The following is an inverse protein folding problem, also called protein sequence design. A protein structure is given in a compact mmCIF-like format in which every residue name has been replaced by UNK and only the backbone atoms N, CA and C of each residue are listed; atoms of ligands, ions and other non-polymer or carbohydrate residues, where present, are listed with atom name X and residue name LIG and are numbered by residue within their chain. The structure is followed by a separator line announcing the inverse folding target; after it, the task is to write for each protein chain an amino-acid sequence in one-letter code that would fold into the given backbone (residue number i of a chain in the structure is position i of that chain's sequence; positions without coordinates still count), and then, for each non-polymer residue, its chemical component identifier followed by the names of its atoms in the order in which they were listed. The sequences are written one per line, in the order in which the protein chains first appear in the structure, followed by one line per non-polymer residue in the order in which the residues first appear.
data_IF_407257149026
#
_entry.id   IF_407257149026
#
_cell.length_a   1.000
_cell.length_b   1.000
_cell.length_c   1.000
_cell.angle_alpha   90.00
_cell.angle_beta   90.00
_cell.angle_gamma   90.00
#
_symmetry.space_group_name_H-M   'P 1'
#
loop_
_entity.id
_entity.type
_entity.pdbx_description
1 polymer ?
#
# COMPACT_ATOMS: atom_id res chain seq x y z
N UNK A 1 22.94 0.82 -19.79
CA UNK A 1 23.09 -0.36 -19.39
C UNK A 1 22.01 -0.76 -18.10
N UNK A 2 21.22 0.17 -18.03
CA UNK A 2 20.05 0.07 -16.89
C UNK A 2 19.72 -0.92 -16.44
N UNK A 3 19.24 -2.01 -17.72
CA UNK A 3 18.31 -3.46 -17.32
C UNK A 3 19.27 -4.16 -16.93
N UNK A 4 20.69 -4.16 -17.22
CA UNK A 4 21.98 -5.49 -16.57
C UNK A 4 22.01 -4.57 -14.93
N UNK A 5 21.58 -3.56 -14.71
CA UNK A 5 22.17 -2.64 -12.76
C UNK A 5 20.76 -3.89 -12.55
N UNK A 6 19.86 -3.64 -12.78
CA UNK A 6 18.96 -4.33 -12.04
C UNK A 6 19.02 -5.52 -11.89
N UNK A 7 19.35 -6.61 -12.62
CA UNK A 7 19.16 -8.14 -13.37
C UNK A 7 20.53 -8.44 -12.41
N UNK A 8 21.46 -7.70 -12.46
CA UNK A 8 22.48 -8.48 -11.70
C UNK A 8 22.71 -8.16 -10.25
N UNK A 9 22.24 -6.69 -9.89
CA UNK A 9 22.07 -6.43 -8.51
C UNK A 9 21.75 -7.25 -7.40
N UNK A 10 22.58 -7.66 -6.44
CA UNK A 10 22.31 -8.14 -5.44
C UNK A 10 22.19 -7.58 -3.78
N UNK A 11 21.31 -6.70 -4.86
CA UNK A 11 20.57 -5.60 -3.67
C UNK A 11 18.97 -5.20 -3.45
N UNK A 12 18.34 -4.63 -2.60
CA UNK A 12 17.20 -4.37 -2.26
C UNK A 12 16.84 -2.98 -3.24
N UNK A 13 16.36 -2.56 -4.80
CA UNK A 13 16.04 -1.21 -4.72
C UNK A 13 14.49 -1.06 -4.19
N UNK A 14 15.30 0.05 -3.35
CA UNK A 14 13.62 0.89 -2.26
C UNK A 14 13.01 1.70 -3.24
N UNK A 15 11.76 1.54 -2.87
CA UNK A 15 11.21 3.06 -3.60
C UNK A 15 9.58 3.90 -2.57
N UNK A 16 9.01 4.48 -2.97
CA UNK A 16 7.46 5.15 -2.70
C UNK A 16 6.89 4.83 -3.78
N UNK A 17 6.07 3.62 -3.67
CA UNK A 17 5.04 3.22 -4.80
C UNK A 17 5.41 2.88 -5.57
N UNK A 18 6.57 2.78 -5.58
CA UNK A 18 7.35 1.92 -6.80
C UNK A 18 6.86 0.30 -7.18
N UNK A 19 6.47 -0.48 -6.76
CA UNK A 19 5.71 -1.92 -6.95
C UNK A 19 4.19 -1.36 -7.91
N UNK A 20 3.73 0.01 -7.96
CA UNK A 20 2.52 0.61 -8.92
C UNK A 20 3.13 0.97 -9.68
N UNK A 21 4.37 1.78 -9.95
CA UNK A 21 4.48 2.74 -11.36
C UNK A 21 6.18 2.44 -11.47
N UNK A 22 6.90 2.35 -10.79
CA UNK A 22 8.51 2.38 -11.15
C UNK A 22 8.59 0.67 -11.31
N UNK A 23 8.10 -0.44 -10.83
CA UNK A 23 8.54 -1.34 -11.10
C UNK A 23 8.01 -2.15 -12.07
N UNK A 24 6.71 -2.10 -12.80
CA UNK A 24 6.27 -2.45 -14.05
C UNK A 24 6.87 -1.72 -15.09
N UNK A 25 7.48 -0.57 -15.20
CA UNK A 25 8.51 0.30 -16.19
C UNK A 25 10.07 -0.26 -16.34
N UNK A 26 10.34 -0.62 -15.27
CA UNK A 26 11.59 -1.31 -15.14
C UNK A 26 11.53 -2.85 -15.52
N UNK A 27 10.18 -3.39 -15.32
CA UNK A 27 10.75 -4.84 -15.80
C UNK A 27 10.34 -5.23 -17.09
N UNK A 28 9.22 -4.09 -17.87
CA UNK A 28 9.48 -3.58 -19.06
C UNK A 28 10.44 -3.30 -20.08
N UNK A 29 11.28 -2.51 -19.35
CA UNK A 29 12.36 -2.56 -20.15
C UNK A 29 13.49 -3.68 -20.01
N UNK A 30 13.42 -4.18 -18.89
CA UNK A 30 14.21 -5.08 -18.88
C UNK A 30 13.65 -6.71 -19.92
N UNK A 31 12.34 -6.58 -19.94
CA UNK A 31 11.94 -7.81 -21.11
C UNK A 31 12.29 -7.30 -22.30
N UNK A 32 11.96 -5.70 -22.95
CA UNK A 32 11.87 -5.38 -24.24
C UNK A 32 13.36 -5.09 -24.42
N UNK A 33 13.80 -4.43 -23.97
CA UNK A 33 14.85 -3.84 -23.94
C UNK A 33 16.64 -4.26 -23.63
N UNK A 34 16.97 -5.14 -22.34
CA UNK A 34 17.80 -5.95 -22.03
C UNK A 34 18.62 -6.42 -23.47
N UNK A 35 18.04 -6.83 -24.39
CA UNK A 35 18.69 -7.58 -25.54
C UNK A 35 18.53 -7.07 -27.12
N UNK A 36 18.14 -5.72 -26.95
CA UNK A 36 17.55 -5.53 -28.23
C UNK A 36 18.51 -3.83 -28.93
N UNK A 37 18.40 -4.00 -29.88
CA UNK A 37 19.04 -2.71 -30.78
C UNK A 37 17.74 -1.88 -31.42
N UNK A 38 17.44 -1.07 -30.06
CA UNK A 38 16.18 -0.07 -30.52
C UNK A 38 16.70 1.07 -29.93
N UNK A 39 16.28 1.83 -31.01
CA UNK A 39 16.29 3.66 -31.15
C UNK A 39 16.14 3.87 -29.71
N UNK A 40 17.13 5.46 -29.43
CA UNK A 40 16.24 6.08 -28.11
C UNK A 40 15.08 6.34 -27.90
N UNK A 41 14.94 6.74 -29.31
CA UNK A 41 13.43 7.56 -29.47
C UNK A 41 12.41 6.71 -29.10
N UNK A 42 11.98 5.53 -29.90
CA UNK A 42 11.63 4.18 -30.08
C UNK A 42 11.31 3.64 -28.03
N UNK A 43 12.69 3.69 -27.66
CA UNK A 43 12.93 3.44 -25.97
C UNK A 43 11.40 4.27 -25.32
N UNK A 44 11.60 5.43 -25.71
CA UNK A 44 11.34 6.84 -25.14
C UNK A 44 9.71 6.62 -25.35
N UNK A 45 9.34 6.69 -26.65
CA UNK A 45 7.76 6.19 -26.77
C UNK A 45 7.31 4.97 -26.37
N UNK A 46 7.51 4.12 -26.48
CA UNK A 46 7.40 3.19 -25.25
C UNK A 46 7.11 3.05 -24.03
N UNK A 47 8.00 3.63 -23.55
CA UNK A 47 8.12 3.84 -22.04
C UNK A 47 6.50 5.19 -21.66
N UNK A 48 6.60 6.14 -22.60
CA UNK A 48 5.56 6.98 -22.53
C UNK A 48 4.29 5.92 -22.64
N UNK A 49 3.92 5.76 -23.55
CA UNK A 49 3.20 5.16 -23.74
C UNK A 49 2.22 3.54 -22.74
N UNK A 50 3.66 3.15 -21.87
CA UNK A 50 3.21 2.34 -20.54
C UNK A 50 2.72 3.18 -19.61
N UNK A 51 3.57 4.14 -19.58
CA UNK A 51 3.08 5.31 -18.39
C UNK A 51 1.90 5.70 -18.58
N UNK A 52 1.49 6.27 -19.56
CA UNK A 52 0.31 6.57 -19.80
C UNK A 52 -0.62 5.46 -19.72
N UNK A 53 -0.94 4.41 -19.96
CA UNK A 53 -1.24 3.12 -19.77
C UNK A 53 -1.75 2.72 -17.93
N UNK A 54 -0.68 2.75 -17.45
CA UNK A 54 -0.31 2.59 -15.75
C UNK A 54 -0.98 3.92 -15.26
N UNK A 55 -1.23 4.98 -15.62
CA UNK A 55 -1.87 6.31 -14.85
C UNK A 55 -3.18 6.66 -15.37
N UNK A 56 -3.51 6.44 -16.46
CA UNK A 56 -5.16 6.57 -16.93
C UNK A 56 -5.61 5.18 -16.62
N UNK A 57 -5.21 4.05 -16.74
CA UNK A 57 -6.15 3.39 -16.72
C UNK A 57 -5.87 2.38 -15.22
N UNK A 58 -5.78 3.11 -14.73
CA UNK A 58 -5.78 2.13 -13.27
C UNK A 58 -6.74 1.02 -12.54
N UNK A 59 -7.44 0.71 -13.32
CA UNK A 59 -8.48 0.21 -13.27
C UNK A 59 -8.39 -1.30 -14.32
N UNK A 60 -7.80 -1.18 -15.39
CA UNK A 60 -7.42 -2.21 -16.18
C UNK A 60 -6.28 -2.59 -16.05
N UNK A 61 -5.64 -3.54 -14.97
CA UNK A 61 -4.10 -3.93 -14.41
C UNK A 61 -3.94 -4.89 -15.55
N UNK A 62 -5.11 -5.74 -16.16
CA UNK A 62 -4.23 -6.76 -17.06
C UNK A 62 -3.38 -6.70 -18.55
N UNK A 63 -3.45 -5.03 -18.48
CA UNK A 63 -2.76 -4.74 -19.90
C UNK A 63 -1.59 -4.55 -18.90
N UNK A 64 -0.94 -4.53 -17.79
CA UNK A 64 0.57 -4.24 -17.18
C UNK A 64 0.69 -5.28 -15.86
N UNK A 65 -0.19 -5.98 -15.72
CA UNK A 65 0.03 -7.02 -14.61
C UNK A 65 1.31 -7.75 -14.58
N UNK A 66 1.58 -8.12 -15.60
CA UNK A 66 2.91 -9.21 -15.43
C UNK A 66 4.40 -8.67 -15.49
N UNK A 67 4.41 -7.29 -15.44
CA UNK A 67 5.32 -6.60 -15.28
C UNK A 67 5.57 -5.73 -13.64
N UNK A 68 3.76 -6.11 -13.30
CA UNK A 68 4.06 -5.49 -11.60
C UNK A 68 4.30 -6.66 -10.55
N UNK A 69 3.64 -7.93 -11.03
CA UNK A 69 4.49 -9.34 -10.74
C UNK A 69 5.22 -9.81 -10.82
N UNK A 70 6.07 -9.25 -11.54
CA UNK A 70 7.61 -9.59 -12.40
C UNK A 70 8.43 -9.84 -11.12
N UNK A 71 9.07 -10.54 -10.84
CA UNK A 71 10.42 -10.85 -9.84
C UNK A 71 11.86 -10.44 -10.19
N UNK A 72 11.94 -9.49 -11.39
CA UNK A 72 13.42 -9.74 -11.85
C UNK A 72 14.32 -8.95 -11.24
N UNK A 73 14.55 -8.75 -10.01
CA UNK A 73 15.22 -7.83 -8.73
C UNK A 73 14.23 -7.78 -7.40
N UNK A 74 15.37 -7.25 -6.35
CA UNK A 74 14.42 -7.52 -5.07
C UNK A 74 14.29 -6.37 -4.94
N UNK A 75 12.85 -5.51 -4.43
CA UNK A 75 12.59 -4.56 -3.97
C UNK A 75 11.81 -4.13 -2.87
N UNK A 76 11.32 -3.14 -2.31
CA UNK A 76 10.89 -2.90 -1.42
C UNK A 76 10.04 -1.57 -1.74
N UNK A 77 9.16 -1.80 -1.35
CA UNK A 77 8.19 -0.15 -1.09
C UNK A 77 7.84 0.07 0.53
N UNK A 78 8.20 1.49 0.61
CA UNK A 78 7.67 1.88 1.65
C UNK A 78 6.75 2.58 1.99
N UNK A 79 5.44 2.98 0.71
CA UNK A 79 4.24 3.28 0.72
C UNK A 79 3.52 2.12 1.47
N UNK A 80 3.67 0.55 0.30
CA UNK A 80 3.00 -0.22 0.84
C UNK A 80 3.23 -1.06 1.98
N UNK A 81 4.29 -0.96 2.16
CA UNK A 81 5.06 -1.82 4.08
C UNK A 81 4.36 -0.81 4.82
N UNK A 82 4.05 0.61 4.85
CA UNK A 82 3.25 1.43 5.91
C UNK A 82 2.43 1.55 5.86
N UNK A 83 1.47 1.45 4.91
CA UNK A 83 -0.04 1.66 4.76
C UNK A 83 -0.72 0.96 4.13
N UNK A 84 -1.65 0.50 4.27
CA UNK A 84 -2.75 -0.86 3.90
C UNK A 84 -3.12 0.22 2.06
N UNK A 85 -3.42 -0.97 1.33
CA UNK A 85 -3.96 -0.15 -0.18
C UNK A 85 -5.02 1.15 -0.27
N UNK A 86 -5.89 0.69 1.07
CA UNK A 86 -7.15 1.87 1.63
C UNK A 86 -6.64 3.22 1.44
N UNK A 87 -5.57 3.64 2.20
CA UNK A 87 -4.89 4.75 2.46
C UNK A 87 -3.77 5.13 0.83
N UNK A 88 -4.55 6.57 0.75
CA UNK A 88 -3.55 6.79 -0.30
C UNK A 88 -2.99 8.17 0.37
N UNK A 89 -1.08 7.56 0.93
CA UNK A 89 -0.58 8.87 1.19
C UNK A 89 0.63 9.27 0.05
N UNK A 90 0.74 10.42 -0.53
CA UNK A 90 0.88 11.05 -1.49
C UNK A 90 2.96 10.87 -0.93
N UNK A 91 4.08 11.01 -2.07
CA UNK A 91 5.27 10.84 -0.98
C UNK A 91 5.05 12.58 -0.53
N UNK A 92 4.73 13.49 -1.01
CA UNK A 92 4.60 14.98 -0.47
C UNK A 92 4.44 15.10 1.20
N UNK A 93 2.57 14.11 0.92
CA UNK A 93 2.08 14.17 2.67
C UNK A 93 3.12 13.36 2.97
N UNK A 94 4.24 12.65 2.81
CA UNK A 94 4.77 11.54 3.48
C UNK A 94 6.63 12.67 4.28
N UNK A 95 6.69 13.19 3.05
CA UNK A 95 7.46 14.38 3.08
C UNK A 95 7.24 15.37 4.35
N UNK A 96 5.88 16.30 4.40
CA UNK A 96 5.86 16.91 5.14
C UNK A 96 5.58 16.02 6.50
N UNK A 97 4.99 15.00 6.53
CA UNK A 97 4.68 14.30 8.28
C UNK A 97 6.37 14.18 8.81
N UNK A 98 7.11 13.85 8.01
CA UNK A 98 8.56 13.44 8.88
C UNK A 98 9.22 14.64 9.03
N UNK A 99 8.59 15.95 8.65
CA UNK A 99 9.39 16.91 8.89
C UNK A 99 10.71 17.43 7.72
N UNK A 100 10.71 17.12 6.86
CA UNK A 100 11.56 16.79 5.86
C UNK A 100 11.52 18.26 5.07
N UNK A 101 12.81 18.62 5.30
CA UNK A 101 13.02 20.49 5.12
C UNK A 101 12.79 20.65 4.27
N UNK A 102 13.71 20.10 2.96
CA UNK A 102 13.44 20.30 1.02
C UNK A 102 12.04 19.65 0.23
N UNK A 103 10.58 19.84 1.11
CA UNK A 103 9.76 19.74 0.26
C UNK A 103 9.37 21.01 -0.89
N UNK A 104 9.23 20.19 -2.38
CA UNK A 104 9.39 20.59 -3.34
C UNK A 104 8.31 20.40 -4.26
N UNK A 105 7.75 20.80 -5.51
CA UNK A 105 6.87 20.55 -6.26
C UNK A 105 7.44 21.27 -7.61
N UNK A 106 7.29 19.75 -8.56
CA UNK A 106 7.44 20.14 -9.90
C UNK A 106 6.39 20.19 -10.94
N UNK A 107 6.13 21.50 -10.97
CA UNK A 107 4.97 21.89 -12.40
C UNK A 107 5.55 21.87 -13.84
N UNK A 108 4.85 20.73 -14.36
CA UNK A 108 5.07 20.91 -16.04
C UNK A 108 4.12 20.49 -16.65
N UNK A 109 3.78 20.76 -17.91
CA UNK A 109 2.83 19.71 -18.85
C UNK A 109 3.03 18.51 -19.05
N UNK A 110 2.73 17.40 -18.39
CA UNK A 110 3.21 16.30 -18.33
C UNK A 110 2.95 15.87 -20.02
N UNK A 111 1.78 16.52 -20.72
CA UNK A 111 1.80 15.89 -22.03
C UNK A 111 2.30 16.85 -23.22
N UNK A 112 3.52 17.70 -22.89
CA UNK A 112 4.40 18.30 -24.10
C UNK A 112 5.70 17.69 -23.72
N UNK A 113 6.21 17.61 -24.84
CA UNK A 113 7.69 17.80 -24.44
C UNK A 113 8.74 18.68 -23.62
N UNK A 114 9.29 18.32 -22.70
CA UNK A 114 10.42 19.32 -21.77
C UNK A 114 11.48 19.44 -22.54
N UNK A 115 11.82 21.44 -22.27
CA UNK A 115 13.05 21.94 -22.43
C UNK A 115 14.08 21.64 -21.72
N UNK A 116 15.25 22.26 -22.11
CA UNK A 116 16.67 21.28 -21.58
C UNK A 116 16.45 21.76 -19.84
N UNK A 117 16.15 22.82 -20.03
CA UNK A 117 15.57 23.81 -18.37
C UNK A 117 14.65 23.07 -17.65
N UNK A 118 13.48 22.70 -18.16
CA UNK A 118 12.59 21.63 -17.21
C UNK A 118 13.14 20.41 -17.02
N UNK A 119 14.35 19.41 -18.06
CA UNK A 119 14.57 18.65 -18.18
C UNK A 119 15.11 18.89 -16.52
N UNK A 120 16.42 19.21 -16.47
CA UNK A 120 17.44 19.77 -15.56
C UNK A 120 16.88 19.87 -13.83
N UNK A 121 15.57 20.85 -14.27
CA UNK A 121 15.13 20.99 -12.93
C UNK A 121 14.06 19.63 -12.14
N UNK A 122 13.65 18.56 -13.76
CA UNK A 122 13.08 17.78 -13.07
C UNK A 122 14.10 16.48 -12.56
N UNK A 123 15.32 16.68 -13.07
CA UNK A 123 16.49 15.52 -12.22
C UNK A 123 17.09 16.24 -11.36
N UNK A 124 17.12 17.58 -11.10
CA UNK A 124 16.91 17.94 -9.41
C UNK A 124 15.56 17.51 -8.39
N UNK A 125 14.51 17.70 -9.08
CA UNK A 125 13.73 16.96 -8.11
C UNK A 125 13.91 16.25 -7.96
N UNK A 126 13.60 15.34 -8.88
CA UNK A 126 14.02 13.67 -8.79
C UNK A 126 14.76 13.05 -7.58
N UNK A 127 16.31 13.90 -7.71
CA UNK A 127 17.03 13.50 -6.60
C UNK A 127 16.52 14.25 -5.16
N UNK A 128 16.37 15.04 -5.28
CA UNK A 128 15.37 15.25 -4.20
C UNK A 128 14.06 14.26 -3.55
N UNK A 129 13.47 13.77 -4.51
CA UNK A 129 12.37 12.64 -3.74
C UNK A 129 13.24 11.63 -3.57
N UNK A 130 14.26 11.38 -4.00
CA UNK A 130 15.19 10.39 -3.85
C UNK A 130 15.67 10.56 -2.11
N UNK A 131 16.24 10.94 -2.40
CA UNK A 131 17.09 11.77 -0.94
C UNK A 131 15.79 11.81 0.22
N UNK A 132 15.13 12.16 -0.03
CA UNK A 132 13.92 12.01 0.98
C UNK A 132 13.01 10.56 1.01
N UNK A 133 13.11 9.92 0.28
CA UNK A 133 12.66 8.81 0.55
C UNK A 133 13.59 7.84 0.73
N UNK A 134 15.47 7.98 1.05
CA UNK A 134 16.40 7.70 2.19
C UNK A 134 16.30 7.96 3.38
N UNK A 135 15.60 9.37 3.69
CA UNK A 135 15.70 9.48 4.81
C UNK A 135 14.49 8.59 5.68
N UNK A 136 12.85 8.23 4.75
CA UNK A 136 12.06 7.80 5.27
C UNK A 136 12.32 6.30 5.51
N UNK A 137 13.44 5.56 4.65
CA UNK A 137 13.76 3.95 4.55
C UNK A 137 14.97 4.15 6.33
N UNK A 138 15.53 5.41 6.52
CA UNK A 138 16.03 5.19 7.84
C UNK A 138 15.21 5.01 8.74
N UNK A 139 13.93 5.73 8.69
CA UNK A 139 13.16 5.95 9.93
C UNK A 139 12.58 4.52 10.11
N UNK A 140 12.37 3.97 8.93
CA UNK A 140 11.88 2.46 8.91
C UNK A 140 12.48 1.01 9.25
N UNK A 141 13.83 1.72 9.64
CA UNK A 141 14.86 0.46 9.63
C UNK A 141 14.11 -0.68 10.73
N UNK A 142 13.91 -0.13 11.83
CA UNK A 142 12.84 -1.45 13.08
C UNK A 142 11.66 -1.59 12.04
N UNK A 143 10.96 -1.40 11.36
CA UNK A 143 10.12 -1.98 10.66
C UNK A 143 10.49 -3.27 9.40
N UNK A 144 11.39 -2.90 9.48
CA UNK A 144 12.61 -3.45 7.83
C UNK A 144 12.41 -4.57 8.80
N UNK A 145 13.47 -4.76 9.87
CA UNK A 145 14.17 -5.36 10.55
C UNK A 145 13.15 -6.72 11.06
N UNK A 146 12.20 -6.52 11.59
CA UNK A 146 10.93 -7.20 12.03
C UNK A 146 10.69 -8.38 10.93
N UNK A 147 10.56 -7.52 9.72
CA UNK A 147 9.89 -8.28 8.70
C UNK A 147 10.53 -9.01 7.80
N UNK A 148 12.09 -8.92 7.82
CA UNK A 148 13.45 -9.73 7.66
C UNK A 148 13.25 -11.01 8.87
N UNK A 149 13.38 -10.67 9.87
CA UNK A 149 13.25 -11.62 11.03
C UNK A 149 12.01 -12.40 10.54
N UNK A 150 10.89 -12.29 10.13
CA UNK A 150 9.30 -13.40 9.74
C UNK A 150 10.40 -14.02 9.00
N UNK A 151 10.52 -13.48 7.45
CA UNK A 151 10.99 -13.83 6.31
C UNK A 151 11.71 -15.29 6.99
N UNK A 152 13.09 -14.55 7.70
CA UNK A 152 14.26 -15.70 8.07
C UNK A 152 13.58 -17.04 8.64
N UNK A 153 13.09 -16.67 10.05
CA UNK A 153 11.82 -17.39 10.72
C UNK A 153 11.30 -18.68 10.12
N UNK A 154 10.04 -17.78 9.18
CA UNK A 154 9.06 -18.65 8.75
C UNK A 154 8.83 -18.99 7.21
N UNK A 155 10.10 -18.48 6.49
CA UNK A 155 9.88 -18.21 5.23
C UNK A 155 8.79 -17.62 4.38
N UNK A 156 7.86 -16.35 5.01
CA UNK A 156 7.00 -15.71 4.40
C UNK A 156 7.72 -14.30 3.96
N UNK A 157 7.45 -14.21 2.88
CA UNK A 157 7.71 -12.61 1.96
C UNK A 157 6.71 -11.66 2.75
N UNK A 158 6.63 -10.87 3.16
CA UNK A 158 6.35 -9.82 4.13
C UNK A 158 6.91 -8.66 3.71
N UNK A 159 7.86 -8.10 3.19
CA UNK A 159 9.22 -7.11 3.57
C UNK A 159 7.94 -5.93 2.82
N UNK A 160 7.47 -6.02 1.72
CA UNK A 160 6.08 -4.64 1.23
C UNK A 160 4.75 -5.02 1.82
N UNK A 161 4.81 -5.13 2.62
CA UNK A 161 3.26 -5.81 3.53
C UNK A 161 2.87 -4.74 4.23
N UNK A 162 2.04 -3.83 4.88
CA UNK A 162 1.58 -3.39 6.25
C UNK A 162 1.57 -4.60 7.04
N UNK A 163 1.38 -3.69 8.34
CA UNK A 163 1.23 -4.40 9.97
C UNK A 163 -0.21 -5.35 10.10
N UNK A 164 -0.57 -5.28 9.18
CA UNK A 164 -2.45 -5.81 9.08
C UNK A 164 -2.15 -6.94 8.16
N UNK A 165 -1.50 -7.01 7.44
CA UNK A 165 -1.27 -7.72 5.88
C UNK A 165 0.40 -8.63 6.49
N UNK A 166 0.71 -7.94 7.09
CA UNK A 166 2.16 -9.26 7.80
C UNK A 166 1.27 -10.16 9.19
N UNK A 167 0.66 -9.63 10.00
CA UNK A 167 -0.43 -10.11 11.09
C UNK A 167 -1.64 -11.64 10.09
N UNK A 168 -2.17 -11.23 9.04
CA UNK A 168 -2.55 -12.09 8.14
C UNK A 168 -1.91 -13.16 7.91
N UNK A 169 -0.95 -12.87 6.99
CA UNK A 169 0.11 -13.77 6.57
C UNK A 169 0.92 -14.85 7.81
N UNK A 170 1.13 -14.04 8.94
CA UNK A 170 1.75 -15.04 9.84
C UNK A 170 0.31 -15.87 10.54
N UNK A 171 -0.73 -15.60 10.98
CA UNK A 171 -1.90 -16.39 11.33
C UNK A 171 -2.10 -17.15 10.66
N UNK A 172 -2.17 -17.10 8.78
CA UNK A 172 -2.35 -18.24 8.32
C UNK A 172 -1.42 -19.04 8.25
N UNK A 173 -0.21 -18.81 8.40
CA UNK A 173 1.23 -19.92 8.60
C UNK A 173 0.47 -20.65 9.36
N UNK A 174 0.26 -20.04 11.21
CA UNK A 174 0.39 -20.94 11.93
C UNK A 174 -0.95 -21.61 11.92
N UNK A 175 -2.35 -21.15 11.10
CA UNK A 175 -3.16 -21.81 11.42
C UNK A 175 -3.01 -22.97 10.33
N UNK A 176 -2.33 -23.07 9.09
CA UNK A 176 -2.49 -24.44 8.51
C UNK A 176 -1.18 -25.15 9.20
N UNK A 177 -0.27 -24.61 10.06
CA UNK A 177 0.73 -25.71 10.12
C UNK A 177 0.03 -26.62 11.24
N UNK A 178 -1.05 -26.11 11.81
CA UNK A 178 -1.69 -26.70 13.04
C UNK A 178 -3.16 -27.36 12.63
N UNK A 179 -3.51 -27.28 10.90
CA UNK A 179 -4.49 -27.91 11.19
C UNK A 179 -4.73 -29.27 10.14
N UNK A 180 -3.07 -29.24 8.81
CA UNK A 180 -2.91 -29.74 7.75
C UNK A 180 -3.88 -29.65 6.67
N UNK A 181 -4.99 -28.37 6.72
CA UNK A 181 -5.51 -28.30 5.57
C UNK A 181 -4.85 -27.21 4.51
N UNK A 182 -5.49 -27.11 3.17
CA UNK A 182 -4.74 -26.49 2.45
C UNK A 182 -4.85 -24.76 2.22
N UNK A 183 -4.02 -24.11 1.40
CA UNK A 183 -4.60 -22.46 1.65
C UNK A 183 -6.40 -22.37 0.77
N UNK A 184 -6.01 -22.96 0.09
CA UNK A 184 -7.43 -23.12 -1.17
C UNK A 184 -8.79 -23.55 -0.35
N UNK A 185 -8.52 -25.03 0.74
CA UNK A 185 -9.13 -25.01 2.03
C UNK A 185 -9.72 -23.98 3.11
N UNK A 186 -8.69 -23.12 3.15
CA UNK A 186 -8.56 -22.07 4.18
C UNK A 186 -9.74 -20.74 3.31
N UNK A 187 -9.03 -20.47 2.15
CA UNK A 187 -10.23 -19.03 1.90
C UNK A 187 -11.48 -19.46 1.10
N UNK A 188 -12.22 -21.17 1.39
CA UNK A 188 -13.64 -21.38 1.27
C UNK A 188 -13.85 -21.29 2.35
N UNK A 189 -13.04 -21.43 3.71
CA UNK A 189 -13.65 -21.33 4.51
C UNK A 189 -14.70 -20.32 5.18
N UNK A 190 -15.82 -19.20 4.53
CA UNK A 190 -16.14 -18.33 5.06
C UNK A 190 -17.77 -18.98 5.39
N UNK A 191 -17.83 -18.56 6.97
CA UNK A 191 -19.59 -18.66 7.47
C UNK A 191 -19.68 -17.75 6.85
N UNK A 192 -20.97 -17.85 5.60
CA UNK A 192 -21.56 -16.71 5.59
C UNK A 192 -22.84 -16.26 6.70
N UNK A 193 -22.93 -15.14 6.93
CA UNK A 193 -23.75 -14.63 8.14
C UNK A 193 -24.79 -13.47 7.46
N UNK A 194 -25.83 -13.76 7.53
CA UNK A 194 -27.12 -12.87 6.82
C UNK A 194 -27.39 -11.62 7.58
N UNK A 195 -27.20 -11.87 9.29
CA UNK A 195 -27.58 -11.49 10.37
C UNK A 195 -26.49 -11.45 11.48
N UNK A 196 -26.13 -9.95 11.89
CA UNK A 196 -25.00 -10.62 12.92
C UNK A 196 -25.89 -9.89 14.30
N UNK A 197 -26.19 -10.28 15.63
CA UNK A 197 -26.84 -9.49 16.83
C UNK A 197 -25.54 -9.06 17.16
N UNK A 198 -25.19 -8.26 17.18
CA UNK A 198 -23.66 -6.72 18.28
C UNK A 198 -23.72 -7.20 19.38
N UNK A 199 -24.71 -7.78 20.28
CA UNK A 199 -24.54 -8.45 21.50
C UNK A 199 -23.36 -9.72 21.44
N UNK A 200 -23.09 -10.49 20.50
CA UNK A 200 -23.03 -11.79 20.09
C UNK A 200 -21.23 -11.45 19.99
N UNK A 201 -21.50 -10.32 19.04
CA UNK A 201 -20.32 -9.71 19.07
C UNK A 201 -19.19 -9.00 19.84
N UNK A 202 -20.05 -8.33 20.21
CA UNK A 202 -19.22 -7.13 21.48
C UNK A 202 -18.01 -8.05 22.43
N UNK A 203 -16.96 -7.96 22.83
CA UNK A 203 -16.28 -8.27 23.98
C UNK A 203 -16.83 -8.37 25.27
N UNK A 204 -17.34 -9.06 26.29
CA UNK A 204 -17.50 -9.06 27.22
C UNK A 204 -16.91 -7.71 28.11
N UNK A 205 -15.52 -7.47 27.88
CA UNK A 205 -14.21 -6.41 28.83
C UNK A 205 -14.64 -5.27 28.60
N UNK A 206 -14.92 -5.18 27.20
CA UNK A 206 -15.56 -3.65 26.23
C UNK A 206 -16.48 -3.09 26.99
N UNK A 207 -16.07 -2.18 27.94
CA UNK A 207 -17.08 -0.50 28.84
C UNK A 207 -16.26 0.95 28.47
N UNK A 208 -17.11 1.35 29.07
CA UNK A 208 -16.97 3.21 28.73
C UNK A 208 -17.02 3.58 30.01
N UNK A 209 -15.89 4.99 30.69
CA UNK A 209 -16.46 5.49 31.76
C UNK A 209 -17.65 6.59 31.19
N UNK A 210 -17.55 7.01 30.18
CA UNK A 210 -17.73 8.25 29.28
C UNK A 210 -19.71 7.79 29.26
N UNK A 211 -20.91 8.42 29.77
CA UNK A 211 -21.84 8.33 29.56
C UNK A 211 -22.49 7.99 28.47
N UNK A 212 -22.00 9.10 27.10
CA UNK A 212 -22.54 8.61 26.12
C UNK A 212 -22.30 7.51 25.12
N UNK A 213 -20.87 7.14 25.20
CA UNK A 213 -20.41 5.90 24.91
C UNK A 213 -20.77 5.21 25.83
N UNK A 214 -21.28 4.96 26.47
CA UNK A 214 -21.97 3.83 27.93
C UNK A 214 -23.28 3.82 26.95
N UNK A 215 -24.02 4.49 26.85
CA UNK A 215 -25.10 4.53 26.34
C UNK A 215 -25.61 3.48 25.09
N UNK A 216 -24.52 4.76 24.01
CA UNK A 216 -24.42 3.83 22.79
C UNK A 216 -23.97 2.49 22.96
N UNK A 217 -23.01 1.87 23.76
CA UNK A 217 -22.68 0.38 23.64
C UNK A 217 -24.00 -0.20 24.21
N UNK A 218 -25.02 0.06 24.71
CA UNK A 218 -25.98 -0.51 25.57
C UNK A 218 -26.98 -0.12 23.95
N UNK A 219 -27.14 0.45 23.42
CA UNK A 219 -27.92 0.37 22.26
C UNK A 219 -27.40 -0.58 20.92
N UNK A 220 -26.29 -0.08 21.15
CA UNK A 220 -25.41 -1.61 19.97
C UNK A 220 -25.70 -2.83 20.24
N UNK A 221 -26.06 -3.31 22.00
CA UNK A 221 -26.02 -4.39 22.09
C UNK A 221 -27.78 -5.03 21.76
N UNK A 222 -28.38 -4.06 21.36
CA UNK A 222 -29.69 -4.49 21.28
C UNK A 222 -29.99 -4.71 19.52
N UNK A 223 -29.02 -4.25 19.19
CA UNK A 223 -28.87 -4.13 18.06
C UNK A 223 -28.61 -5.63 16.96
N UNK A 224 -29.10 -5.27 15.53
CA UNK A 224 -28.76 -6.89 14.56
C UNK A 224 -28.48 -6.39 13.22
N UNK A 225 -27.51 -6.30 12.91
CA UNK A 225 -27.07 -6.16 11.89
C UNK A 225 -26.57 -6.67 10.68
N UNK A 226 -26.70 -6.46 9.16
CA UNK A 226 -26.11 -7.20 7.72
C UNK A 226 -24.86 -6.89 7.92
N UNK A 227 -24.20 -7.53 7.11
CA UNK A 227 -22.43 -7.47 7.03
C UNK A 227 -22.57 -7.24 5.82
N UNK A 228 -22.17 -5.20 5.60
CA UNK A 228 -21.78 -5.04 4.23
C UNK A 228 -21.79 -3.50 4.72
N UNK A 229 -21.20 -2.76 3.55
CA UNK A 229 -21.62 -1.31 3.69
C UNK A 229 -22.24 -0.21 3.90
N UNK A 230 -23.56 -1.02 3.54
CA UNK A 230 -25.09 -0.42 3.85
C UNK A 230 -25.16 -0.76 5.25
N UNK A 231 -24.44 -1.04 6.36
CA UNK A 231 -25.06 -1.27 7.69
C UNK A 231 -24.92 -0.13 8.64
N UNK A 232 -25.69 -0.68 9.93
CA UNK A 232 -25.88 0.66 10.35
C UNK A 232 -25.14 1.17 10.78
N UNK A 233 -25.58 2.42 10.80
CA UNK A 233 -24.40 4.28 11.28
C UNK A 233 -25.01 4.69 12.19
N UNK A 234 -24.66 5.30 13.14
CA UNK A 234 -25.02 6.66 13.83
C UNK A 234 -23.87 7.64 13.87
N UNK A 235 -24.65 8.69 13.67
CA UNK A 235 -23.79 10.21 14.30
C UNK A 235 -24.08 10.65 15.84
N UNK A 236 -23.51 11.15 16.16
CA UNK A 236 -23.28 11.39 17.68
C UNK A 236 -22.29 12.57 17.55
N UNK A 237 -22.68 13.42 18.78
CA UNK A 237 -22.09 14.76 19.23
C UNK A 237 -20.85 14.19 20.44
N UNK A 238 -19.64 14.32 20.56
CA UNK A 238 -18.48 13.54 21.65
C UNK A 238 -17.59 14.90 21.78
N UNK A 239 -17.63 15.59 22.67
CA UNK A 239 -17.30 16.48 23.30
C UNK A 239 -16.78 17.91 21.90
N UNK A 240 -18.18 18.36 21.72
CA UNK A 240 -18.22 18.99 20.21
C UNK A 240 -17.86 18.24 18.91
N UNK A 241 -16.99 17.21 19.03
CA UNK A 241 -16.86 16.57 17.75
C UNK A 241 -17.95 16.32 17.12
N UNK A 242 -18.45 16.22 15.93
CA UNK A 242 -19.09 15.00 15.37
C UNK A 242 -18.75 13.73 15.05
N UNK A 243 -19.27 12.62 15.58
CA UNK A 243 -18.51 11.14 15.56
C UNK A 243 -19.33 10.48 14.96
N UNK A 244 -19.28 9.37 13.98
CA UNK A 244 -19.58 8.73 13.41
C UNK A 244 -19.41 7.32 13.77
N UNK A 245 -20.14 5.93 14.18
CA UNK A 245 -19.92 4.98 14.40
C UNK A 245 -20.85 3.72 13.62
N UNK A 246 -19.86 3.19 13.23
CA UNK A 246 -20.85 1.76 11.77
C UNK A 246 -20.25 0.70 12.08
N UNK A 247 -20.44 0.17 11.14
CA UNK A 247 -19.82 -1.67 10.90
C UNK A 247 -18.36 -1.38 10.96
N UNK A 248 -17.24 0.13 10.31
CA UNK A 248 -16.43 -0.01 10.46
C UNK A 248 -15.38 0.62 11.36
N UNK A 249 -16.36 0.76 12.78
CA UNK A 249 -15.66 1.40 13.80
C UNK A 249 -16.10 2.93 13.88
N UNK A 250 -15.32 3.89 14.72
CA UNK A 250 -15.74 4.79 15.21
C UNK A 250 -14.76 6.09 14.47
N UNK A 251 -15.35 7.16 13.72
CA UNK A 251 -14.56 7.87 12.97
C UNK A 251 -14.60 9.01 13.37
N UNK A 252 -13.92 10.73 13.29
CA UNK A 252 -14.36 11.84 13.40
C UNK A 252 -14.63 12.39 11.54
N UNK A 253 -16.00 13.18 11.90
CA UNK A 253 -16.11 13.58 10.69
C UNK A 253 -16.23 15.08 10.70
N UNK A 254 -15.26 15.46 9.83
CA UNK A 254 -15.08 16.97 9.29
C UNK A 254 -15.79 17.21 8.48
#
# INVERSE_FOLDING_TARGET
DMCKFFLYSDAYFVGYNNIHYDNPIVNYCIEYFSNSSYTYDKICESIFNLSNIITSEKDNIDKWKKWKYAKNFLTLDLLTMLYSQALRVSLKEMQVTMMYKNVQEFNCDWQAPLSQFEIDDMIEYNINDVMSTTELLKQCTKDIDVRVDIENKFNIDCLSKDGVGTGVELLKYEYLQKTNESWWELKDKRSPMDWIPLKDVILPHISFKNPILKSLLEEMKTLTVSPGRNGWNKKFLLNKLVVSIGVGGIHSIN
#
